data_IF_235715223107
#
_entry.id   IF_235715223107
#
_cell.length_a   1.000
_cell.length_b   1.000
_cell.length_c   1.000
_cell.angle_alpha   90.00
_cell.angle_beta   90.00
_cell.angle_gamma   90.00
#
_symmetry.space_group_name_H-M   'P 1'
#
loop_
_entity.id
_entity.type
_entity.pdbx_description
1 polymer ?
#
# COMPACT_ATOMS: atom_id res chain seq x y z
N UNK A 1 10.65 -0.90 5.43
CA UNK A 1 10.14 -1.64 6.71
C UNK A 1 8.74 -2.74 6.93
N UNK A 2 8.06 -1.89 6.12
CA UNK A 2 6.73 -2.29 6.83
C UNK A 2 5.90 -3.07 5.47
N UNK A 3 6.43 -2.67 4.31
CA UNK A 3 5.79 -3.04 3.10
C UNK A 3 4.51 -2.41 2.40
N UNK A 4 3.73 -1.54 3.26
CA UNK A 4 2.34 -0.71 3.01
C UNK A 4 2.62 0.44 3.70
N UNK A 5 1.72 0.71 2.98
CA UNK A 5 1.71 2.58 3.49
C UNK A 5 0.67 2.73 5.29
N UNK A 6 0.20 1.85 5.53
CA UNK A 6 -1.01 1.80 6.74
C UNK A 6 -0.53 1.09 7.36
N UNK A 7 0.84 0.79 8.18
CA UNK A 7 1.78 -0.02 9.02
C UNK A 7 0.84 -0.52 10.64
N UNK A 8 0.49 -0.88 10.88
CA UNK A 8 0.38 -1.15 12.48
C UNK A 8 1.73 -1.92 13.15
N UNK A 9 2.52 -0.50 13.93
CA UNK A 9 3.65 -0.54 14.74
C UNK A 9 3.68 -1.22 15.97
N UNK A 10 2.38 -1.92 16.16
CA UNK A 10 2.32 -2.65 17.18
C UNK A 10 2.98 -4.05 17.09
N UNK A 11 2.92 -4.35 15.79
CA UNK A 11 3.64 -5.92 15.16
C UNK A 11 4.72 -5.35 15.16
N UNK A 12 5.54 -6.30 15.48
CA UNK A 12 7.29 -6.44 15.47
C UNK A 12 7.27 -6.89 13.77
N UNK A 13 7.95 -7.94 13.53
CA UNK A 13 7.67 -8.77 12.48
C UNK A 13 8.19 -7.25 11.01
N UNK A 14 9.25 -6.64 11.10
CA UNK A 14 10.09 -5.80 10.04
C UNK A 14 10.28 -6.60 8.65
N UNK A 15 10.02 -5.90 8.01
CA UNK A 15 10.76 -6.33 6.33
C UNK A 15 12.59 -6.78 6.16
N UNK A 16 12.73 -7.68 5.88
CA UNK A 16 13.91 -7.85 6.12
C UNK A 16 14.26 -7.94 4.79
N UNK A 17 16.00 -7.21 4.57
CA UNK A 17 16.19 -7.51 2.82
C UNK A 17 17.01 -9.03 2.88
N UNK A 18 16.57 -9.95 1.99
CA UNK A 18 17.28 -10.99 1.99
C UNK A 18 18.37 -11.18 0.28
N UNK A 19 18.03 -10.48 -0.01
CA UNK A 19 18.41 -10.75 -1.91
C UNK A 19 19.72 -11.15 -1.68
N UNK A 20 20.96 -9.98 -0.56
CA UNK A 20 22.06 -10.45 -0.55
C UNK A 20 22.69 -11.73 -0.16
N UNK A 21 21.67 -12.55 0.52
CA UNK A 21 22.00 -13.64 1.30
C UNK A 21 22.23 -14.88 0.20
N UNK A 22 21.10 -14.09 -0.43
CA UNK A 22 20.95 -15.42 -1.92
C UNK A 22 21.61 -15.35 -3.36
N UNK A 23 22.77 -13.94 -2.97
CA UNK A 23 22.89 -13.94 -4.41
C UNK A 23 24.23 -14.39 -5.38
N UNK A 24 24.11 -15.70 -4.69
CA UNK A 24 24.86 -16.56 -5.62
C UNK A 24 23.82 -17.94 -5.49
N UNK A 25 22.91 -17.88 -5.31
CA UNK A 25 22.09 -19.08 -5.06
C UNK A 25 21.58 -19.89 -6.14
N UNK A 26 21.25 -21.41 -5.97
CA UNK A 26 21.48 -22.30 -6.90
C UNK A 26 19.81 -22.91 -7.13
N UNK A 27 19.06 -21.73 -6.30
CA UNK A 27 17.90 -22.05 -6.05
C UNK A 27 17.19 -21.44 -7.03
N UNK A 28 16.81 -21.85 -8.31
CA UNK A 28 16.21 -20.78 -9.27
C UNK A 28 15.22 -19.90 -9.36
N UNK A 29 14.05 -20.30 -8.17
CA UNK A 29 13.29 -19.45 -7.61
C UNK A 29 13.73 -18.23 -7.62
N UNK A 30 14.48 -17.83 -6.73
CA UNK A 30 15.64 -17.16 -5.77
C UNK A 30 16.09 -16.14 -6.82
N UNK A 31 16.78 -17.09 -7.66
CA UNK A 31 18.16 -16.56 -8.48
C UNK A 31 17.68 -15.69 -9.96
N UNK A 32 16.48 -15.82 -9.98
CA UNK A 32 15.29 -15.08 -10.98
C UNK A 32 14.51 -13.75 -10.58
N UNK A 33 14.46 -14.00 -9.29
CA UNK A 33 14.16 -12.41 -9.02
C UNK A 33 14.83 -11.48 -8.33
N UNK A 34 14.13 -10.46 -8.75
CA UNK A 34 14.40 -8.72 -8.72
C UNK A 34 14.84 -8.52 -6.81
N UNK A 35 13.96 -9.30 -6.40
CA UNK A 35 14.25 -8.69 -4.73
C UNK A 35 13.92 -10.00 -4.03
N UNK A 36 14.87 -10.22 -2.91
CA UNK A 36 13.95 -11.64 -1.91
C UNK A 36 13.93 -10.90 -0.48
N UNK A 37 12.62 -10.36 -0.20
CA UNK A 37 12.56 -10.60 1.34
C UNK A 37 11.23 -11.28 1.73
N UNK A 38 11.70 -11.13 3.73
CA UNK A 38 11.27 -12.01 4.53
C UNK A 38 10.53 -11.26 5.39
N UNK A 39 9.96 -12.26 6.30
CA UNK A 39 9.53 -11.71 7.90
C UNK A 39 10.14 -12.86 8.60
N UNK A 40 10.15 -12.69 9.93
CA UNK A 40 10.09 -13.13 10.88
C UNK A 40 9.23 -13.48 11.83
N UNK A 41 8.36 -14.52 12.14
CA UNK A 41 7.65 -14.38 13.25
C UNK A 41 7.86 -15.41 14.24
N UNK A 42 8.02 -14.56 15.51
CA UNK A 42 8.83 -15.17 16.43
C UNK A 42 7.54 -15.84 17.35
N UNK A 43 8.67 -16.83 17.54
CA UNK A 43 7.63 -17.83 18.34
C UNK A 43 7.36 -17.44 19.85
N UNK A 44 7.95 -16.52 19.78
CA UNK A 44 7.88 -16.10 21.54
C UNK A 44 6.95 -14.79 21.72
N UNK A 45 6.68 -14.20 20.77
CA UNK A 45 5.87 -12.85 20.32
C UNK A 45 3.95 -13.55 20.32
N UNK A 46 4.45 -14.48 18.70
CA UNK A 46 3.29 -15.16 18.33
C UNK A 46 3.51 -16.61 18.24
N UNK A 47 3.56 -17.40 18.94
CA UNK A 47 3.34 -18.67 19.48
C UNK A 47 2.52 -19.77 18.64
N UNK A 48 1.22 -19.39 18.46
CA UNK A 48 0.48 -19.83 17.23
C UNK A 48 0.78 -19.75 15.93
N UNK A 49 1.04 -18.45 15.76
CA UNK A 49 1.56 -18.71 14.41
C UNK A 49 2.90 -18.71 13.95
N UNK A 50 4.02 -19.11 14.70
CA UNK A 50 4.73 -19.42 14.34
C UNK A 50 5.06 -20.96 14.50
N UNK A 51 3.86 -21.64 15.25
CA UNK A 51 3.72 -23.44 15.16
C UNK A 51 2.70 -23.60 14.08
N UNK A 52 2.56 -22.84 13.23
CA UNK A 52 1.61 -23.06 12.22
C UNK A 52 1.49 -24.59 11.35
N UNK A 53 0.57 -25.31 11.37
CA UNK A 53 0.99 -26.97 10.71
C UNK A 53 0.43 -26.67 9.49
N UNK A 54 1.27 -27.43 8.25
CA UNK A 54 0.98 -28.03 6.99
C UNK A 54 0.04 -26.98 6.49
N UNK A 55 -1.47 -26.89 6.86
CA UNK A 55 -2.66 -26.43 6.17
C UNK A 55 -2.59 -24.82 6.39
N UNK A 56 -2.34 -24.52 7.61
CA UNK A 56 -2.01 -22.75 7.24
C UNK A 56 -1.21 -22.76 6.64
N UNK A 57 0.20 -23.41 6.51
CA UNK A 57 1.17 -22.92 5.55
C UNK A 57 0.73 -22.79 4.01
N UNK A 58 -0.13 -23.63 4.04
CA UNK A 58 -0.48 -23.76 2.61
C UNK A 58 -1.33 -22.61 2.19
N UNK A 59 -2.11 -22.24 3.37
CA UNK A 59 -3.59 -21.23 2.94
C UNK A 59 -2.41 -19.78 2.56
N UNK A 60 -1.79 -19.85 3.40
CA UNK A 60 -0.94 -18.65 3.73
C UNK A 60 -0.10 -18.38 2.27
N UNK A 61 0.36 -19.40 1.51
CA UNK A 61 0.96 -19.08 0.63
C UNK A 61 -0.15 -19.08 -0.73
N UNK A 62 -1.08 -19.67 -0.87
CA UNK A 62 -2.70 -19.36 -1.41
C UNK A 62 -2.88 -18.16 -1.73
N UNK A 63 -2.71 -17.17 -0.34
CA UNK A 63 -3.13 -15.90 -0.06
C UNK A 63 -1.90 -15.51 -0.67
N UNK A 64 -0.78 -15.19 -0.80
CA UNK A 64 0.26 -14.65 -1.32
C UNK A 64 0.00 -14.95 -2.51
N UNK A 65 -0.12 -16.00 -3.66
CA UNK A 65 -0.42 -15.90 -4.45
C UNK A 65 -1.13 -15.39 -5.17
N UNK A 66 -2.99 -14.89 -4.55
CA UNK A 66 -4.04 -14.41 -5.02
C UNK A 66 -3.68 -12.69 -4.64
N UNK A 67 -2.61 -12.68 -3.91
CA UNK A 67 -1.67 -10.81 -3.77
C UNK A 67 -0.59 -10.67 -4.85
N UNK A 68 -0.58 -11.84 -6.03
CA UNK A 68 0.34 -11.45 -6.84
C UNK A 68 1.80 -11.98 -6.96
N UNK A 69 2.20 -12.56 -5.79
CA UNK A 69 3.59 -13.52 -5.90
C UNK A 69 3.36 -14.72 -6.78
N UNK A 70 4.28 -15.16 -7.32
CA UNK A 70 4.84 -16.02 -7.34
C UNK A 70 5.06 -17.12 -6.44
N UNK A 71 4.96 -17.04 -5.41
CA UNK A 71 4.92 -17.84 -4.23
C UNK A 71 5.09 -17.84 -3.15
N UNK A 72 5.12 -18.28 -1.93
CA UNK A 72 5.89 -18.33 -0.43
C UNK A 72 6.65 -19.17 -0.02
N UNK A 73 7.81 -18.87 0.05
CA UNK A 73 8.44 -19.91 0.85
C UNK A 73 8.50 -19.51 2.45
N UNK A 74 8.43 -20.81 3.45
CA UNK A 74 8.12 -20.73 4.50
C UNK A 74 9.31 -21.97 5.25
N UNK A 75 9.60 -21.69 6.31
CA UNK A 75 10.77 -21.99 7.06
C UNK A 75 11.20 -22.16 8.37
N UNK A 76 10.96 -23.22 8.74
CA UNK A 76 10.88 -23.80 10.43
C UNK A 76 12.11 -23.56 11.11
N UNK A 77 12.25 -22.84 12.35
CA UNK A 77 14.15 -23.31 13.02
C UNK A 77 13.76 -24.05 13.96
N UNK A 78 14.25 -25.44 13.94
CA UNK A 78 14.07 -26.17 14.39
C UNK A 78 15.89 -26.48 15.45
N UNK A 79 15.54 -27.36 16.58
CA UNK A 79 16.41 -27.58 16.97
C UNK A 79 18.07 -27.51 16.64
N UNK A 80 19.11 -27.12 17.07
CA UNK A 80 20.10 -26.97 16.71
C UNK A 80 20.50 -26.20 14.99
N UNK A 81 19.64 -25.36 14.84
CA UNK A 81 19.01 -24.26 14.03
C UNK A 81 18.77 -25.03 12.53
N UNK A 82 18.45 -26.23 12.84
CA UNK A 82 17.86 -27.33 11.41
C UNK A 82 17.14 -26.12 11.07
N UNK A 83 16.55 -26.04 9.67
CA UNK A 83 15.84 -25.65 8.88
C UNK A 83 15.02 -26.45 8.25
N UNK A 84 13.78 -26.35 8.55
CA UNK A 84 12.61 -27.39 7.85
C UNK A 84 11.64 -26.62 6.91
N UNK A 85 11.98 -27.12 5.55
CA UNK A 85 11.26 -26.33 4.83
C UNK A 85 11.46 -27.31 3.65
N UNK A 86 10.61 -27.26 2.86
CA UNK A 86 11.05 -28.05 1.56
C UNK A 86 11.99 -27.49 0.17
N UNK A 87 12.04 -26.66 0.91
CA UNK A 87 13.29 -25.99 -0.26
C UNK A 87 14.57 -25.61 0.83
N UNK A 88 14.78 -25.69 1.89
CA UNK A 88 15.91 -25.94 2.34
C UNK A 88 17.09 -26.77 1.79
N UNK A 89 16.53 -27.58 1.28
CA UNK A 89 17.67 -28.95 0.37
C UNK A 89 18.56 -27.98 -0.62
N UNK A 90 17.68 -27.05 -1.29
CA UNK A 90 17.89 -26.07 -2.47
C UNK A 90 19.33 -24.78 -1.40
N UNK A 91 19.29 -24.75 -0.77
CA UNK A 91 20.11 -23.31 0.07
C UNK A 91 21.30 -24.02 0.57
N UNK A 92 22.25 -23.75 0.71
CA UNK A 92 24.17 -23.71 0.65
C UNK A 92 24.21 -23.97 2.20
N UNK A 93 24.68 -24.57 2.86
CA UNK A 93 25.24 -24.07 4.60
C UNK A 93 25.41 -22.63 5.15
N UNK A 94 25.90 -22.19 3.98
CA UNK A 94 26.55 -20.65 4.04
C UNK A 94 24.73 -19.98 3.77
N UNK A 95 23.92 -20.25 2.77
CA UNK A 95 23.13 -19.57 2.98
C UNK A 95 21.86 -19.45 4.19
N UNK A 96 22.24 -20.99 4.72
CA UNK A 96 21.15 -21.28 5.49
C UNK A 96 21.80 -20.57 7.00
N UNK A 97 23.19 -20.07 6.90
CA UNK A 97 23.59 -19.87 8.22
C UNK A 97 23.17 -18.05 7.92
N UNK A 98 23.56 -17.35 7.04
CA UNK A 98 23.28 -16.22 6.50
C UNK A 98 21.91 -15.60 6.42
N UNK A 99 20.89 -16.89 6.52
CA UNK A 99 19.52 -16.29 6.77
C UNK A 99 19.07 -16.40 8.41
N UNK A 100 19.46 -17.27 9.04
CA UNK A 100 19.28 -17.26 10.68
C UNK A 100 19.76 -16.09 10.94
N UNK A 101 21.44 -15.45 10.40
CA UNK A 101 22.06 -14.17 11.32
C UNK A 101 21.07 -13.34 11.19
N UNK A 102 20.72 -12.80 9.65
CA UNK A 102 19.77 -11.64 8.86
C UNK A 102 18.80 -11.87 9.69
N UNK A 103 17.59 -12.52 9.73
CA UNK A 103 16.43 -13.06 10.26
C UNK A 103 16.33 -12.71 11.84
N UNK A 104 17.42 -12.88 12.30
CA UNK A 104 17.85 -13.25 13.96
C UNK A 104 16.62 -14.26 14.77
N UNK A 105 16.57 -15.21 13.47
CA UNK A 105 15.54 -16.57 13.70
C UNK A 105 16.52 -17.45 14.95
N UNK A 106 15.39 -17.51 15.89
CA UNK A 106 15.55 -18.53 16.46
C UNK A 106 14.99 -20.43 16.98
N UNK A 107 14.94 -21.22 17.49
CA UNK A 107 14.44 -22.36 17.83
C UNK A 107 12.59 -22.01 17.90
N UNK A 108 12.18 -22.52 16.76
CA UNK A 108 10.65 -21.82 17.22
C UNK A 108 9.86 -21.35 16.17
N UNK A 109 10.84 -20.45 15.69
CA UNK A 109 10.59 -19.13 14.85
C UNK A 109 9.95 -19.57 13.32
N UNK A 110 8.95 -18.88 12.94
CA UNK A 110 8.74 -19.06 11.26
C UNK A 110 9.28 -17.62 10.14
N UNK A 111 10.13 -17.90 9.49
CA UNK A 111 10.33 -17.12 8.38
C UNK A 111 9.62 -17.52 7.10
N UNK A 112 8.92 -16.39 6.73
CA UNK A 112 8.28 -16.13 5.43
C UNK A 112 9.06 -15.30 4.44
N UNK A 113 9.19 -16.21 3.17
CA UNK A 113 10.21 -15.22 2.00
C UNK A 113 9.43 -14.97 0.97
N UNK A 114 9.50 -13.84 0.28
CA UNK A 114 8.93 -13.41 -1.25
C UNK A 114 9.89 -13.14 -2.18
N UNK A 115 10.10 -14.14 -3.36
CA UNK A 115 11.22 -13.59 -4.08
C UNK A 115 10.56 -13.12 -5.19
N UNK A 116 10.29 -11.86 -5.95
CA UNK A 116 9.47 -11.51 -6.60
C UNK A 116 10.01 -9.90 -7.19
N UNK A 117 9.55 -9.12 -7.71
CA UNK A 117 10.01 -7.76 -8.22
C UNK A 117 9.50 -6.70 -6.57
N UNK A 118 10.50 -6.00 -6.48
CA UNK A 118 10.31 -5.44 -5.12
C UNK A 118 8.97 -4.80 -4.50
N UNK A 119 8.08 -4.68 -5.46
CA UNK A 119 6.93 -3.72 -4.81
C UNK A 119 6.05 -4.96 -4.78
N UNK A 120 5.84 -5.97 -5.38
CA UNK A 120 5.43 -7.28 -4.84
C UNK A 120 5.52 -7.87 -3.55
N UNK A 121 7.12 -8.12 -3.65
CA UNK A 121 7.58 -8.41 -2.64
C UNK A 121 7.38 -7.41 -1.28
N UNK A 122 7.46 -6.19 -1.23
CA UNK A 122 7.28 -5.83 -0.37
C UNK A 122 5.61 -5.43 0.49
N UNK A 123 4.74 -5.42 -0.90
CA UNK A 123 3.42 -5.72 -0.40
C UNK A 123 2.66 -7.06 0.16
N UNK A 124 3.25 -7.96 -0.73
CA UNK A 124 2.59 -9.50 0.55
C UNK A 124 2.92 -9.30 1.40
N UNK A 125 4.24 -9.06 2.08
CA UNK A 125 4.74 -9.73 3.43
C UNK A 125 4.13 -8.18 4.15
N UNK A 126 3.92 -7.01 3.41
CA UNK A 126 3.41 -6.27 4.48
C UNK A 126 1.86 -7.02 4.91
N UNK A 127 1.38 -7.08 3.94
CA UNK A 127 -0.36 -7.96 4.44
C UNK A 127 -0.11 -8.92 4.87
N UNK A 128 0.75 -9.68 4.54
CA UNK A 128 0.96 -10.96 5.70
C UNK A 128 1.36 -10.75 6.68
N UNK A 129 2.25 -9.33 7.54
CA UNK A 129 2.45 -9.27 8.28
C UNK A 129 1.51 -8.39 9.37
N UNK A 130 0.17 -8.21 8.72
CA UNK A 130 -0.78 -7.42 9.45
C UNK A 130 -1.79 -8.57 9.88
N UNK A 131 -1.78 -9.50 8.84
CA UNK A 131 -2.51 -10.26 9.27
C UNK A 131 -2.05 -12.00 10.24
N UNK A 132 -0.95 -11.90 10.24
CA UNK A 132 -0.11 -12.61 10.96
C UNK A 132 0.13 -11.58 12.88
N UNK A 133 0.24 -10.26 12.78
CA UNK A 133 0.65 -9.68 13.93
C UNK A 133 -0.87 -9.45 15.13
N UNK A 134 -1.44 -10.42 14.99
CA UNK A 134 -2.60 -10.04 15.65
C UNK A 134 -2.59 -11.80 16.78
N UNK A 135 -2.66 -11.22 18.03
CA UNK A 135 -3.28 -10.26 18.74
C UNK A 135 -1.58 -9.25 18.93
N UNK A 136 -1.82 -8.31 18.88
CA UNK A 136 -0.56 -7.12 18.88
C UNK A 136 0.19 -7.22 19.95
N UNK A 137 1.99 -7.22 19.98
CA UNK A 137 2.96 -7.99 20.73
C UNK A 137 2.79 -6.62 22.02
N UNK A 138 2.67 -5.16 21.21
CA UNK A 138 3.03 -4.15 22.07
C UNK A 138 1.49 -3.90 22.38
N UNK A 139 1.16 -3.84 23.77
CA UNK A 139 0.26 -3.20 24.24
C UNK A 139 -0.07 -1.98 24.69
N UNK A 140 -0.88 -1.41 24.29
CA UNK A 140 -0.84 0.40 24.44
C UNK A 140 -1.42 0.72 23.19
N UNK A 141 -2.54 2.01 23.56
CA UNK A 141 -3.66 2.44 22.37
C UNK A 141 -3.28 2.50 21.29
N UNK A 142 -2.37 3.41 21.36
CA UNK A 142 -1.85 4.25 20.32
C UNK A 142 -0.51 4.35 19.75
N UNK A 143 -0.12 4.13 18.57
CA UNK A 143 1.25 3.89 18.02
C UNK A 143 0.61 4.57 16.43
N UNK A 144 1.23 5.99 16.50
CA UNK A 144 1.38 7.06 15.55
C UNK A 144 2.48 6.50 14.43
N UNK A 145 2.39 6.90 12.91
CA UNK A 145 3.78 6.69 12.38
C UNK A 145 3.43 7.89 10.88
N UNK A 146 3.94 8.67 10.82
CA UNK A 146 4.20 9.74 9.61
C UNK A 146 4.44 8.97 8.07
N UNK A 147 3.92 8.87 7.54
CA UNK A 147 3.95 8.07 5.89
C UNK A 147 4.33 9.16 5.14
N UNK A 148 5.41 9.63 4.68
CA UNK A 148 5.94 10.73 3.72
C UNK A 148 6.70 10.02 2.39
N UNK A 149 7.09 10.95 1.33
CA UNK A 149 7.66 11.01 0.21
C UNK A 149 7.08 9.25 -0.87
N UNK A 150 5.52 9.73 -0.56
CA UNK A 150 4.96 8.92 -1.75
C UNK A 150 5.73 9.26 -3.18
N UNK A 151 5.22 8.31 -3.51
CA UNK A 151 5.54 8.30 -5.81
C UNK A 151 4.75 9.03 -5.57
N UNK A 152 5.07 10.65 -7.05
CA UNK A 152 4.33 11.06 -7.71
C UNK A 152 3.18 10.69 -8.46
N UNK A 153 3.96 9.85 -9.12
CA UNK A 153 3.52 8.79 -10.18
C UNK A 153 3.97 7.44 -10.04
N UNK A 154 2.30 6.70 -9.87
CA UNK A 154 2.36 5.17 -9.85
C UNK A 154 2.69 4.06 -10.98
N UNK A 155 2.47 4.62 -11.75
CA UNK A 155 2.95 3.92 -13.34
C UNK A 155 2.92 4.56 -14.68
N UNK A 156 2.95 4.09 -15.65
CA UNK A 156 2.83 4.53 -16.88
C UNK A 156 1.89 3.85 -17.59
N UNK A 157 0.56 3.99 -17.81
CA UNK A 157 -0.54 4.28 -18.73
C UNK A 157 -0.32 3.10 -19.62
N UNK A 158 -0.99 1.95 -19.85
CA UNK A 158 -0.31 1.47 -21.21
C UNK A 158 -1.22 1.88 -23.15
N UNK A 159 -1.93 2.58 -22.63
CA UNK A 159 -2.52 2.98 -23.86
C UNK A 159 -2.11 4.58 -23.80
N UNK A 160 -2.51 5.61 -22.94
CA UNK A 160 -1.94 6.76 -23.17
C UNK A 160 -0.68 6.80 -23.24
N UNK A 161 0.04 6.07 -22.49
CA UNK A 161 1.55 6.35 -22.40
C UNK A 161 1.95 6.79 -21.53
N UNK A 162 0.99 7.54 -20.61
CA UNK A 162 0.90 9.06 -19.80
C UNK A 162 1.55 8.28 -18.55
N UNK A 163 2.30 9.03 -17.89
CA UNK A 163 2.10 9.03 -16.23
C UNK A 163 0.73 8.64 -15.33
N UNK A 164 0.46 7.64 -14.53
CA UNK A 164 -0.55 7.56 -13.72
C UNK A 164 -0.23 8.42 -12.59
N UNK A 165 -0.87 9.03 -12.16
CA UNK A 165 -0.83 9.96 -10.92
C UNK A 165 -0.82 9.11 -9.73
N UNK A 166 -0.40 9.31 -8.21
CA UNK A 166 -0.63 8.16 -7.36
C UNK A 166 -1.04 9.51 -6.13
N UNK A 167 -1.16 10.91 -6.45
CA UNK A 167 -1.81 11.94 -5.56
C UNK A 167 -2.84 12.72 -6.47
N UNK A 168 -3.58 13.44 -6.33
CA UNK A 168 -4.22 14.31 -7.01
C UNK A 168 -3.81 15.65 -7.52
N UNK A 169 -3.70 16.31 -8.89
CA UNK A 169 -3.02 17.25 -9.60
C UNK A 169 -1.91 18.31 -9.00
N UNK A 170 -2.15 18.45 -8.07
CA UNK A 170 -1.81 19.86 -7.21
C UNK A 170 -0.86 19.45 -6.28
N UNK A 171 -0.37 18.66 -6.19
CA UNK A 171 0.19 18.11 -4.48
C UNK A 171 2.12 18.22 -5.33
N UNK A 172 2.41 19.41 -4.33
CA UNK A 172 3.78 19.24 -5.10
C UNK A 172 4.28 18.77 -5.20
N UNK A 173 5.54 18.27 -6.16
CA UNK A 173 6.98 17.47 -6.36
C UNK A 173 7.78 17.74 -5.02
N UNK A 174 8.41 16.66 -4.55
CA UNK A 174 9.68 17.20 -4.25
C UNK A 174 10.40 18.29 -4.45
N UNK A 175 11.41 18.77 -4.12
CA UNK A 175 11.65 19.80 -4.41
C UNK A 175 13.02 19.75 -5.24
N UNK A 176 13.68 18.29 -4.24
CA UNK A 176 14.82 17.66 -5.00
C UNK A 176 14.76 16.97 -6.32
N UNK A 177 13.34 16.82 -6.80
CA UNK A 177 13.00 15.92 -7.73
C UNK A 177 12.12 16.62 -9.00
N UNK A 178 12.39 18.34 -9.11
CA UNK A 178 11.07 19.05 -9.74
C UNK A 178 11.92 18.84 -11.17
N UNK A 179 13.13 18.61 -11.09
CA UNK A 179 14.45 18.78 -12.49
C UNK A 179 14.28 17.24 -13.11
N UNK A 180 13.42 16.04 -12.67
CA UNK A 180 12.82 15.05 -12.88
C UNK A 180 11.88 14.59 -13.68
N UNK A 181 11.11 15.60 -13.51
CA UNK A 181 9.54 15.64 -13.80
C UNK A 181 9.27 14.96 -14.84
N UNK A 182 9.94 15.99 -15.97
CA UNK A 182 9.54 15.28 -17.70
C UNK A 182 10.21 14.34 -18.08
N UNK A 183 11.57 13.78 -17.17
CA UNK A 183 12.75 13.38 -18.08
C UNK A 183 12.82 11.29 -17.28
N UNK A 184 12.24 11.34 -16.05
CA UNK A 184 12.20 10.26 -15.04
C UNK A 184 10.99 10.53 -14.07
N UNK A 185 10.08 10.84 -14.73
CA UNK A 185 8.27 10.56 -14.02
C UNK A 185 8.23 9.81 -12.62
N UNK A 186 8.54 8.42 -12.81
CA UNK A 186 8.45 7.31 -11.95
C UNK A 186 9.90 7.75 -10.83
N UNK A 187 10.62 8.05 -10.70
CA UNK A 187 11.68 8.70 -9.86
C UNK A 187 11.10 9.77 -8.70
N UNK A 188 9.86 10.62 -9.28
CA UNK A 188 9.50 12.17 -8.68
C UNK A 188 9.17 11.55 -7.26
N UNK A 189 8.99 11.86 -6.26
CA UNK A 189 8.66 12.07 -4.90
C UNK A 189 7.33 13.06 -4.62
N UNK A 190 6.34 12.55 -4.21
CA UNK A 190 5.26 14.00 -3.90
C UNK A 190 5.71 14.63 -2.63
N UNK A 191 5.63 15.64 -2.08
CA UNK A 191 5.14 16.31 -0.93
C UNK A 191 3.63 15.85 0.32
N UNK A 192 3.41 14.87 -0.31
CA UNK A 192 2.26 14.14 0.34
C UNK A 192 2.29 13.52 1.63
N UNK A 193 1.70 13.36 2.54
CA UNK A 193 1.92 12.66 3.56
C UNK A 193 0.80 12.10 4.39
N UNK A 194 0.98 10.89 5.29
CA UNK A 194 -0.23 10.47 5.78
C UNK A 194 0.16 10.33 7.35
N UNK A 195 -0.62 10.54 8.27
CA UNK A 195 -0.86 10.01 9.59
C UNK A 195 -1.43 8.53 10.02
N UNK A 196 -0.87 7.92 9.89
CA UNK A 196 -0.92 5.91 10.28
C UNK A 196 -1.33 6.09 12.05
N UNK A 197 -2.10 5.41 12.30
CA UNK A 197 -2.25 4.96 13.70
C UNK A 197 -2.89 3.42 13.59
N UNK A 198 -2.13 2.56 14.43
CA UNK A 198 -2.72 1.35 14.67
C UNK A 198 -3.02 0.81 13.27
N UNK A 199 -2.35 0.91 12.26
CA UNK A 199 -2.89 0.44 10.86
C UNK A 199 -3.66 0.82 10.19
N UNK A 200 -4.23 2.11 10.82
CA UNK A 200 -5.54 2.96 9.96
C UNK A 200 -5.05 4.44 9.77
N UNK A 201 -4.90 4.85 8.46
CA UNK A 201 -4.63 6.21 7.97
C UNK A 201 -6.01 6.99 8.92
N UNK A 202 -5.37 7.69 9.53
CA UNK A 202 -6.33 8.69 10.42
C UNK A 202 -6.31 10.40 9.85
N UNK A 203 -5.72 10.25 8.67
CA UNK A 203 -5.91 11.71 8.20
C UNK A 203 -4.34 11.59 6.76
N UNK A 204 -4.90 12.44 5.98
CA UNK A 204 -3.63 12.70 5.25
C UNK A 204 -3.86 14.15 4.89
N UNK A 205 -2.67 14.63 4.18
CA UNK A 205 -2.58 16.05 3.89
C UNK A 205 -1.24 15.92 2.58
N UNK A 206 -1.00 17.23 2.08
CA UNK A 206 -0.01 17.68 1.02
C UNK A 206 0.75 18.85 1.20
N UNK A 207 1.56 19.36 0.87
CA UNK A 207 2.25 20.61 0.69
C UNK A 207 1.50 20.44 -1.13
N UNK A 208 1.08 21.96 -1.56
CA UNK A 208 0.57 22.21 -2.68
C UNK A 208 1.17 22.88 -3.15
N UNK A 209 1.36 22.87 -4.98
CA UNK A 209 1.67 23.82 -5.59
C UNK A 209 1.29 25.26 -5.83
N UNK A 210 2.02 26.04 -5.76
CA UNK A 210 1.40 27.69 -5.95
C UNK A 210 2.40 27.99 -6.70
N UNK A 211 3.04 27.97 -7.35
CA UNK A 211 4.08 28.35 -8.65
C UNK A 211 2.91 27.61 -10.19
N UNK A 212 2.70 29.17 -10.80
CA UNK A 212 1.60 28.35 -11.89
C UNK A 212 2.54 28.04 -12.83
N UNK A 213 3.65 28.00 -13.29
CA UNK A 213 4.29 27.49 -14.35
C UNK A 213 4.93 25.91 -13.88
N UNK A 214 5.18 25.61 -12.82
CA UNK A 214 5.30 24.31 -12.30
C UNK A 214 3.70 23.34 -11.92
N UNK A 215 2.79 24.30 -11.86
CA UNK A 215 1.39 23.65 -11.44
C UNK A 215 1.32 23.09 -13.46
N UNK A 216 1.06 24.25 -14.40
CA UNK A 216 1.15 23.52 -15.83
C UNK A 216 1.96 22.12 -16.25
N UNK A 217 3.45 22.45 -16.17
CA UNK A 217 4.30 21.12 -15.92
C UNK A 217 4.06 20.07 -15.33
N UNK A 218 3.28 19.86 -14.28
CA UNK A 218 2.34 18.66 -13.64
C UNK A 218 0.88 18.00 -14.42
N UNK A 219 0.43 19.42 -15.11
CA UNK A 219 -1.05 18.98 -15.94
C UNK A 219 -0.58 18.06 -16.84
N UNK A 220 0.63 18.11 -17.78
CA UNK A 220 1.17 18.02 -19.16
C UNK A 220 1.69 16.54 -18.83
N UNK A 221 2.50 16.30 -17.70
CA UNK A 221 2.73 15.25 -17.35
C UNK A 221 1.47 14.31 -17.32
N UNK A 222 0.16 14.73 -16.51
CA UNK A 222 -0.99 13.96 -17.04
C UNK A 222 -1.90 14.21 -18.27
N UNK A 223 -1.49 14.97 -19.22
CA UNK A 223 -2.14 15.17 -20.49
C UNK A 223 -3.11 15.67 -20.53
N UNK A 224 -3.40 16.56 -19.72
CA UNK A 224 -4.34 18.35 -19.36
C UNK A 224 -3.05 19.24 -20.33
N UNK A 225 -3.90 19.41 -21.55
CA UNK A 225 -3.55 20.82 -21.97
C UNK A 225 -3.58 21.90 -21.39
N UNK A 226 -3.42 22.89 -22.06
CA UNK A 226 -3.39 24.65 -21.56
C UNK A 226 -4.74 24.98 -21.43
N UNK A 227 -5.11 24.39 -22.67
CA UNK A 227 -6.36 24.87 -22.73
C UNK A 227 -7.63 23.98 -21.17
N UNK A 228 -7.63 22.89 -21.44
CA UNK A 228 -7.94 21.78 -20.67
C UNK A 228 -8.12 22.22 -19.37
N UNK A 229 -6.71 23.06 -18.91
CA UNK A 229 -6.70 23.20 -17.68
C UNK A 229 -7.17 24.81 -17.62
N UNK A 230 -7.15 25.55 -17.98
CA UNK A 230 -7.80 26.99 -18.30
C UNK A 230 -9.38 26.74 -18.51
N UNK A 231 -9.93 25.61 -19.14
CA UNK A 231 -11.53 25.78 -19.43
C UNK A 231 -11.99 24.72 -17.56
N UNK A 232 -10.93 23.70 -17.01
CA UNK A 232 -11.86 23.20 -16.13
C UNK A 232 -11.21 23.38 -14.87
N UNK A 233 -9.78 24.43 -14.29
CA UNK A 233 -9.49 25.19 -13.21
C UNK A 233 -9.15 26.50 -13.54
N UNK A 234 -9.53 27.19 -14.55
CA UNK A 234 -8.84 28.67 -14.77
C UNK A 234 -9.31 29.51 -13.68
N UNK A 235 -10.61 29.10 -12.75
CA UNK A 235 -10.90 30.02 -11.39
C UNK A 235 -9.95 29.61 -10.50
N UNK A 236 -9.49 28.53 -10.63
CA UNK A 236 -8.36 28.17 -9.12
C UNK A 236 -7.02 28.57 -9.87
N UNK A 237 -6.60 28.48 -10.80
CA UNK A 237 -4.80 28.98 -11.60
C UNK A 237 -5.38 30.52 -11.70
N UNK A 238 -6.54 30.95 -11.64
CA UNK A 238 -6.16 32.68 -11.80
C UNK A 238 -5.86 33.23 -10.71
N UNK A 239 -5.85 32.78 -9.69
CA UNK A 239 -4.91 33.86 -7.80
C UNK A 239 -3.62 33.59 -7.91
N UNK A 240 -2.98 32.36 -8.67
CA UNK A 240 -1.68 32.22 -8.92
C UNK A 240 -1.19 33.16 -9.22
N UNK A 241 -1.35 33.36 -10.19
CA UNK A 241 -0.88 35.02 -10.80
C UNK A 241 -0.61 36.32 -9.93
N UNK A 242 -1.63 36.37 -9.15
CA UNK A 242 -1.34 37.35 -8.15
C UNK A 242 -0.13 37.25 -6.77
N UNK A 243 -0.25 35.71 -6.88
CA UNK A 243 0.67 35.31 -5.52
C UNK A 243 0.45 34.64 -4.37
N UNK A 244 0.05 33.21 -4.84
CA UNK A 244 -0.55 32.39 -3.81
C UNK A 244 0.64 32.00 -2.83
N UNK A 245 0.59 32.27 -1.52
CA UNK A 245 1.75 31.99 -0.44
C UNK A 245 1.93 30.29 -0.42
N UNK A 246 3.16 29.65 0.01
CA UNK A 246 3.21 27.90 0.26
C UNK A 246 2.55 28.04 0.97
N UNK A 247 1.52 26.65 0.36
CA UNK A 247 0.83 26.51 1.60
C UNK A 247 0.26 24.65 1.55
N UNK A 248 -0.80 24.61 2.39
CA UNK A 248 -1.17 23.03 2.50
C UNK A 248 -1.90 22.88 3.14
N UNK A 249 -2.18 21.12 3.65
CA UNK A 249 -3.68 21.15 4.22
C UNK A 249 -2.97 19.54 5.07
N UNK A 250 -4.13 19.45 5.95
CA UNK A 250 -4.76 18.02 6.49
C UNK A 250 -5.72 17.42 6.82
N UNK A 251 -5.99 16.68 6.87
CA UNK A 251 -8.14 16.27 6.68
C UNK A 251 -7.55 15.22 7.68
N UNK A 252 -8.68 14.95 8.94
CA UNK A 252 -8.60 14.10 10.15
C UNK A 252 -9.93 13.29 9.27
N UNK A 253 -9.61 11.96 9.32
CA UNK A 253 -10.98 11.08 9.22
C UNK A 253 -11.74 10.79 10.36
N UNK A 254 -12.57 11.46 10.53
CA UNK A 254 -13.91 11.63 12.01
C UNK A 254 -14.01 10.39 12.28
N UNK A 255 -14.66 9.96 11.62
CA UNK A 255 -15.41 8.42 11.48
C UNK A 255 -14.64 7.12 12.01
N UNK A 256 -12.91 7.19 11.34
CA UNK A 256 -11.96 6.58 12.20
C UNK A 256 -11.52 6.72 12.94
N UNK A 257 -11.01 8.26 13.46
CA UNK A 257 -10.59 8.72 14.89
C UNK A 257 -11.51 8.15 15.71
N UNK A 258 -13.37 8.51 15.70
CA UNK A 258 -14.38 7.59 16.47
C UNK A 258 -14.43 6.13 16.84
N UNK A 259 -13.75 5.36 15.52
CA UNK A 259 -14.06 4.40 15.59
C UNK A 259 -12.77 3.55 16.43
N UNK A 260 -11.69 4.33 16.52
CA UNK A 260 -10.03 3.91 16.99
C UNK A 260 -10.39 3.90 18.65
N UNK A 261 -11.15 5.10 19.02
CA UNK A 261 -11.51 5.78 20.36
C UNK A 261 -12.89 5.04 20.72
N UNK A 262 -13.52 4.08 20.25
CA UNK A 262 -14.52 3.39 20.74
C UNK A 262 -14.17 2.23 20.81
N UNK A 263 -12.96 1.64 20.57
CA UNK A 263 -12.29 0.10 19.90
C UNK A 263 -12.92 -0.31 19.13
N UNK A 264 -13.54 0.13 17.48
CA UNK A 264 -14.38 -0.80 16.87
C UNK A 264 -13.39 -1.01 15.79
N UNK A 265 -13.44 -1.81 15.43
CA UNK A 265 -12.83 -2.56 14.04
C UNK A 265 -12.99 -2.20 12.70
N UNK A 266 -14.63 -1.32 12.90
CA UNK A 266 -15.28 -1.20 11.63
C UNK A 266 -15.73 0.45 11.78
N UNK A 267 -15.46 1.27 11.06
CA UNK A 267 -16.15 2.95 11.20
C UNK A 267 -17.72 2.36 11.12
N UNK A 268 -18.28 1.97 10.51
CA UNK A 268 -19.82 1.19 10.04
C UNK A 268 -20.19 1.14 12.00
N UNK A 269 -19.69 0.81 12.78
CA UNK A 269 -20.23 1.06 14.11
C UNK A 269 -20.40 1.98 14.93
N UNK A 270 -19.64 3.36 13.86
CA UNK A 270 -19.61 4.63 14.57
C UNK A 270 -20.81 5.79 13.82
N UNK A 271 -20.85 5.03 12.53
CA UNK A 271 -21.81 5.67 11.54
C UNK A 271 -23.43 5.68 11.65
N UNK A 272 -23.93 6.81 11.78
CA UNK A 272 -25.43 6.49 11.83
C UNK A 272 -26.28 6.04 11.54
N UNK A 273 -26.08 6.09 9.56
CA UNK A 273 -26.53 5.01 8.60
C UNK A 273 -25.89 4.27 7.83
N UNK A 274 -24.82 3.52 8.52
CA UNK A 274 -24.10 3.19 7.31
C UNK A 274 -24.48 2.27 5.89
N UNK A 275 -24.15 1.98 5.23
CA UNK A 275 -24.34 1.61 3.88
C UNK A 275 -23.94 -0.10 4.07
N UNK A 276 -24.72 -0.58 3.18
CA UNK A 276 -24.32 -2.16 3.27
C UNK A 276 -23.02 -2.83 2.28
N UNK A 277 -22.45 -3.77 2.52
CA UNK A 277 -21.33 -4.19 1.60
C UNK A 277 -21.26 -3.58 0.15
N UNK A 278 -22.44 -3.98 -0.41
CA UNK A 278 -22.50 -3.42 -2.16
C UNK A 278 -23.08 -2.18 -2.10
N UNK A 279 -22.68 -1.15 -0.96
CA UNK A 279 -23.15 0.63 -1.29
C UNK A 279 -24.68 0.91 -1.63
N UNK A 280 -25.06 -0.26 -0.99
CA UNK A 280 -26.86 0.36 -0.74
C UNK A 280 -26.94 0.93 0.56
N UNK A 281 -27.92 2.08 0.20
CA UNK A 281 -29.02 2.26 1.70
C UNK A 281 -29.78 1.98 2.47
N UNK A 282 -30.16 1.12 3.10
CA UNK A 282 -31.04 0.48 3.90
C UNK A 282 -32.76 1.51 4.08
N UNK A 283 -32.23 2.58 4.42
CA UNK A 283 -33.17 3.65 4.76
C UNK A 283 -33.95 3.88 3.95
N UNK A 284 -33.09 4.25 2.80
CA UNK A 284 -33.87 5.13 1.10
C UNK A 284 -33.94 3.69 0.02
N UNK A 285 -33.64 2.89 0.49
CA UNK A 285 -33.73 1.86 -0.86
C UNK A 285 -32.79 2.62 -1.89
N UNK A 286 -31.46 3.74 -1.97
CA UNK A 286 -30.54 3.78 -3.14
C UNK A 286 -29.82 2.79 -3.18
N UNK A 287 -28.82 2.52 -4.22
CA UNK A 287 -29.10 3.49 -5.46
C UNK A 287 -31.09 2.75 -5.88
N UNK A 288 -32.15 3.75 -6.32
CA UNK A 288 -33.06 3.15 -6.95
C UNK A 288 -32.58 3.74 -8.79
N UNK A 289 -33.77 3.12 -9.50
CA UNK A 289 -34.27 3.60 -10.95
C UNK A 289 -34.99 5.18 -10.91
N UNK A 290 -34.18 5.93 -11.88
CA UNK A 290 -34.62 6.90 -11.71
C UNK A 290 -35.62 7.23 -12.85
N UNK A 291 -37.34 7.98 -12.45
CA UNK A 291 -38.20 8.11 -13.40
C UNK A 291 -37.88 8.46 -14.89
N UNK A 292 -38.73 7.96 -15.89
CA UNK A 292 -38.23 8.22 -17.45
C UNK A 292 -38.44 9.70 -17.44
N UNK A 293 -39.87 9.85 -16.90
CA UNK A 293 -40.36 11.44 -17.20
C UNK A 293 -39.08 12.31 -16.66
N UNK A 294 -38.18 11.90 -15.61
CA UNK A 294 -37.70 12.76 -15.18
C UNK A 294 -36.39 12.82 -15.99
N UNK A 295 -36.13 11.82 -16.85
CA UNK A 295 -34.56 11.85 -17.63
C UNK A 295 -34.83 12.42 -18.95
N UNK A 296 -36.21 12.67 -19.03
CA UNK A 296 -36.44 13.22 -20.02
C UNK A 296 -36.80 14.79 -20.28
N UNK A 297 -36.92 15.52 -18.74
CA UNK A 297 -36.73 16.91 -18.65
C UNK A 297 -35.66 17.46 -18.54
N UNK A 298 -34.77 16.14 -18.38
CA UNK A 298 -33.51 16.61 -18.38
C UNK A 298 -32.33 16.14 -20.21
N UNK A 299 -33.58 16.01 -20.89
CA UNK A 299 -32.76 15.91 -22.00
C UNK A 299 -32.01 14.22 -21.93
N UNK A 300 -32.05 13.65 -20.99
CA UNK A 300 -31.17 12.40 -20.64
C UNK A 300 -31.35 11.47 -21.28
N UNK A 301 -31.24 10.28 -21.96
CA UNK A 301 -31.57 9.32 -22.75
C UNK A 301 -30.40 8.12 -22.52
N UNK A 302 -31.16 7.07 -21.95
CA UNK A 302 -30.00 5.54 -21.64
C UNK A 302 -29.99 5.18 -22.80
N UNK A 303 -28.64 4.42 -22.92
CA UNK A 303 -28.02 4.08 -23.59
C UNK A 303 -28.85 2.30 -23.12
N UNK A 304 -29.14 1.29 -24.73
CA UNK A 304 -29.34 0.05 -24.33
C UNK A 304 -28.08 -0.19 -23.60
N UNK A 305 -27.89 -1.42 -22.62
CA UNK A 305 -27.10 -2.14 -22.49
C UNK A 305 -26.02 -2.77 -23.07
N UNK A 306 -25.17 -2.77 -23.01
CA UNK A 306 -23.86 -3.53 -24.42
C UNK A 306 -24.07 -4.69 -23.89
N UNK A 307 -24.20 -5.11 -25.25
CA UNK A 307 -24.42 -6.74 -25.69
C UNK A 307 -23.30 -7.57 -25.03
N UNK A 308 -23.36 -8.42 -24.30
CA UNK A 308 -23.01 -9.41 -23.29
C UNK A 308 -21.87 -10.29 -24.31
#
# INVERSE_FOLDING_TARGET
>A
HYGIDKPDLRFEMKLIELTHVFASTEFKAFASAESIKGICVKHADYPEQAASGRNKLDALTDRAKKMGAKGLVWIKVGEGSVLDSPVAKFMSAKEQADLIAETKASVGDLILIVADVWATSCAVLGQLRNDLGRPPVHEGPYRYVWVVDFPMFVGINPTTKLPQPGHHPFCHPHHEDVDRLESDPLSVRALAYDLVLNGWELGSGSIRIHEPDLQRRVFRQLGITDEDADARFGFFLQPFKYGAPPHGGFAFGIDRLVAILAGEDNIREVIAFPKTQSGSDPMTNAPTTVNPAQLNELGIRLLPPAAK
#
